data_IF_501507716073
#
_entry.id   IF_501507716073
#
_cell.length_a   1.000
_cell.length_b   1.000
_cell.length_c   1.000
_cell.angle_alpha   90.00
_cell.angle_beta   90.00
_cell.angle_gamma   90.00
#
_symmetry.space_group_name_H-M   'P 1'
#
loop_
_entity.id
_entity.type
_entity.pdbx_description
1 polymer ?
#
# COMPACT_ATOMS: atom_id res chain seq x y z
N UNK A 1 11.46 12.78 -1.04
CA UNK A 1 10.45 12.82 0.60
C UNK A 1 10.53 11.63 1.24
N UNK A 2 11.06 11.69 2.22
CA UNK A 2 11.77 10.66 2.96
C UNK A 2 10.81 9.16 3.07
N UNK A 3 11.00 8.05 2.87
CA UNK A 3 10.28 7.11 3.47
C UNK A 3 10.15 7.00 4.37
N UNK A 4 10.93 7.74 5.56
CA UNK A 4 11.02 7.62 7.12
C UNK A 4 9.62 8.51 7.61
N UNK A 5 9.05 9.35 6.53
CA UNK A 5 7.89 10.44 6.55
C UNK A 5 6.73 9.89 6.49
N UNK A 6 6.58 8.58 5.52
CA UNK A 6 5.29 7.83 5.76
C UNK A 6 5.12 6.59 6.72
N UNK A 7 6.71 5.98 7.02
CA UNK A 7 6.42 4.97 7.94
C UNK A 7 6.44 6.07 9.25
N UNK A 8 6.10 7.48 9.68
CA UNK A 8 6.10 8.68 10.72
C UNK A 8 4.76 8.51 10.93
N UNK A 9 3.56 8.64 9.73
CA UNK A 9 2.52 9.22 9.60
C UNK A 9 1.96 7.94 10.19
N UNK A 10 2.39 6.83 9.39
CA UNK A 10 1.71 5.22 10.09
C UNK A 10 2.35 4.86 11.31
N UNK A 11 3.08 5.33 12.39
CA UNK A 11 3.77 4.89 13.45
C UNK A 11 2.47 5.73 14.53
N UNK A 12 1.92 6.77 13.78
CA UNK A 12 0.75 7.69 14.35
C UNK A 12 -0.59 7.14 14.68
N UNK A 13 -0.87 5.90 13.36
CA UNK A 13 -2.12 5.38 13.82
C UNK A 13 -2.07 4.28 14.26
N UNK A 14 -0.78 2.98 14.02
CA UNK A 14 -1.01 2.33 14.89
C UNK A 14 -0.53 1.69 16.58
N UNK A 15 -1.19 2.36 17.24
CA UNK A 15 -0.89 1.95 18.77
C UNK A 15 -0.02 1.10 19.03
N UNK A 16 0.98 1.79 19.89
CA UNK A 16 2.26 1.50 20.59
C UNK A 16 2.02 0.35 20.98
N UNK A 17 3.00 -0.64 20.54
CA UNK A 17 3.16 -2.22 21.48
C UNK A 17 4.13 -3.11 20.47
N UNK A 18 3.61 -3.19 19.39
CA UNK A 18 4.52 -4.60 18.57
C UNK A 18 5.81 -4.50 17.77
N UNK A 19 5.76 -3.14 17.18
CA UNK A 19 6.69 -2.60 16.29
C UNK A 19 8.37 -3.01 16.30
N UNK A 20 8.42 -3.19 17.99
CA UNK A 20 9.95 -3.05 18.53
C UNK A 20 10.16 -4.01 17.72
N UNK A 21 10.02 -5.56 17.29
CA UNK A 21 10.03 -7.03 16.80
C UNK A 21 10.18 -7.15 15.76
N UNK A 22 9.49 -6.69 14.62
CA UNK A 22 9.49 -7.00 13.45
C UNK A 22 10.28 -7.06 12.54
N UNK A 23 10.32 -7.96 12.00
CA UNK A 23 11.31 -8.48 10.86
C UNK A 23 10.99 -7.68 9.79
N UNK A 24 11.99 -7.06 8.77
CA UNK A 24 11.99 -6.19 7.74
C UNK A 24 10.67 -6.87 6.97
N UNK A 25 10.68 -7.95 6.55
CA UNK A 25 9.87 -8.40 5.67
C UNK A 25 8.01 -8.37 6.27
N UNK A 26 8.41 -8.53 7.89
CA UNK A 26 6.64 -8.31 8.17
C UNK A 26 6.32 -6.72 8.09
N UNK A 27 7.25 -5.95 7.99
CA UNK A 27 7.06 -4.67 7.78
C UNK A 27 6.29 -4.01 6.48
N UNK A 28 7.31 -4.92 5.35
CA UNK A 28 6.41 -4.33 3.99
C UNK A 28 5.04 -5.19 4.29
N UNK A 29 5.05 -6.81 4.72
CA UNK A 29 3.37 -7.20 4.68
C UNK A 29 2.43 -6.13 5.48
N UNK A 30 2.82 -5.48 6.36
CA UNK A 30 2.02 -4.38 7.45
C UNK A 30 1.48 -3.28 6.42
N UNK A 31 2.90 -2.76 5.71
CA UNK A 31 2.69 -1.79 4.96
C UNK A 31 1.23 -1.86 3.66
N UNK A 32 1.76 -3.27 3.10
CA UNK A 32 0.48 -3.61 1.71
C UNK A 32 -1.09 -3.68 2.53
N UNK A 33 -0.93 -4.59 4.07
CA UNK A 33 -2.24 -4.54 4.71
C UNK A 33 -2.68 -3.06 4.91
N UNK A 34 -2.06 -2.55 5.35
CA UNK A 34 -2.33 -0.87 5.53
C UNK A 34 -3.29 -0.56 4.27
N UNK A 35 -2.73 -0.61 2.87
CA UNK A 35 -2.71 -0.43 1.64
C UNK A 35 -4.64 -0.98 1.67
N UNK A 36 -4.53 -2.08 1.64
CA UNK A 36 -5.82 -2.74 1.70
C UNK A 36 -6.58 -2.30 2.57
N UNK A 37 -6.66 -1.87 4.04
CA UNK A 37 -7.43 -1.54 4.53
C UNK A 37 -7.76 -0.29 4.50
N UNK A 38 -7.26 1.03 3.85
CA UNK A 38 -7.08 2.41 3.15
C UNK A 38 -8.14 2.35 2.30
N UNK A 39 -7.71 1.61 1.20
CA UNK A 39 -8.70 1.10 -0.08
C UNK A 39 -10.07 0.74 0.24
N UNK A 40 -10.60 -0.29 1.23
CA UNK A 40 -11.52 -0.53 1.77
C UNK A 40 -12.24 0.35 1.81
N UNK A 41 -11.64 0.97 3.34
CA UNK A 41 -12.70 2.08 3.86
C UNK A 41 -12.58 3.37 2.82
N UNK A 42 -12.09 3.53 2.16
CA UNK A 42 -12.29 4.58 0.86
C UNK A 42 -13.33 3.77 -0.01
N UNK A 43 -13.18 2.66 0.17
CA UNK A 43 -14.82 2.32 -1.46
C UNK A 43 -15.84 2.48 0.05
N UNK A 44 -15.87 2.17 1.27
CA UNK A 44 -17.02 2.58 1.85
C UNK A 44 -17.50 3.96 1.99
N UNK A 45 -16.65 4.76 2.04
CA UNK A 45 -16.75 6.27 2.17
C UNK A 45 -17.43 6.94 1.32
N UNK A 46 -16.92 5.90 -0.13
CA UNK A 46 -17.64 6.60 -1.33
C UNK A 46 -18.96 6.37 -1.68
N UNK A 47 -19.30 5.23 -1.39
CA UNK A 47 -20.75 4.55 -1.50
C UNK A 47 -20.97 5.38 -0.15
N UNK A 48 -20.95 5.68 0.92
CA UNK A 48 -21.66 6.73 1.45
C UNK A 48 -21.92 8.10 1.59
N UNK A 49 -21.20 8.87 0.54
CA UNK A 49 -20.83 10.08 -0.10
C UNK A 49 -20.07 11.08 0.85
N UNK A 50 -19.36 10.45 1.24
CA UNK A 50 -18.43 10.75 2.96
C UNK A 50 -17.25 11.01 2.05
N UNK A 51 -17.07 12.35 1.72
CA UNK A 51 -16.29 12.97 0.00
C UNK A 51 -14.81 13.05 0.85
N UNK A 52 -14.78 13.69 2.26
CA UNK A 52 -13.65 14.16 3.03
C UNK A 52 -12.98 12.84 3.28
N UNK A 53 -13.65 12.00 4.08
CA UNK A 53 -13.40 11.02 4.48
C UNK A 53 -12.34 10.13 3.34
N UNK A 54 -13.16 9.97 2.54
CA UNK A 54 -13.22 9.28 1.21
C UNK A 54 -11.09 9.78 0.68
N UNK A 55 -11.67 11.06 0.36
CA UNK A 55 -10.32 11.34 -0.28
C UNK A 55 -8.62 11.70 0.78
N UNK A 56 -8.82 11.60 1.75
CA UNK A 56 -8.32 11.37 3.56
C UNK A 56 -7.48 9.68 3.10
N UNK A 57 -8.27 8.84 3.08
CA UNK A 57 -8.06 7.11 3.06
C UNK A 57 -7.27 6.71 1.84
N UNK A 58 -7.93 7.62 0.43
CA UNK A 58 -7.73 7.36 -0.74
C UNK A 58 -6.01 7.86 -0.79
N UNK A 59 -5.98 9.49 -0.41
CA UNK A 59 -4.51 9.61 0.11
C UNK A 59 -3.45 9.20 0.64
N UNK A 60 -4.01 8.52 1.79
CA UNK A 60 -2.96 7.57 2.73
C UNK A 60 -2.79 6.50 2.06
N UNK A 61 -3.62 5.72 1.36
CA UNK A 61 -3.20 4.63 0.41
C UNK A 61 -2.30 5.25 -0.27
N UNK A 62 -2.16 6.12 -1.50
CA UNK A 62 -1.25 6.69 -2.30
C UNK A 62 -0.24 6.58 -1.46
N UNK A 63 0.02 7.43 0.06
CA UNK A 63 0.99 7.64 0.55
C UNK A 63 2.24 6.35 1.50
N UNK A 64 1.16 5.55 1.10
CA UNK A 64 1.81 3.91 1.36
C UNK A 64 2.15 3.34 0.30
N UNK A 65 1.58 3.34 -0.88
CA UNK A 65 2.20 2.61 -1.65
C UNK A 65 3.57 3.56 -2.65
N UNK A 66 3.37 4.68 -2.23
CA UNK A 66 4.54 5.79 -2.56
C UNK A 66 5.72 5.79 -1.83
N UNK A 67 5.58 4.93 -0.48
CA UNK A 67 6.37 4.71 0.69
C UNK A 67 7.20 3.35 0.09
N UNK A 68 6.59 1.86 -0.27
CA UNK A 68 6.81 0.83 -0.54
C UNK A 68 7.69 0.82 -2.31
N UNK A 69 6.68 1.59 -3.03
CA UNK A 69 7.87 2.13 -4.34
C UNK A 69 9.25 2.82 -3.71
N UNK A 70 9.40 3.49 -2.86
CA UNK A 70 10.74 4.15 -2.70
C UNK A 70 11.47 3.16 -1.68
N UNK A 71 11.24 1.79 -1.22
CA UNK A 71 12.04 1.52 -0.24
C UNK A 71 12.85 0.71 -1.66
N UNK A 72 12.14 0.20 -2.92
CA UNK A 72 12.63 -0.43 -3.84
C UNK A 72 14.51 -0.81 -4.51
N UNK A 73 14.91 -1.72 -3.86
CA UNK A 73 16.63 -1.61 -4.43
C UNK A 73 16.50 -2.27 -5.80
N UNK A 74 16.45 -0.91 -6.99
CA UNK A 74 16.39 -1.05 -7.98
C UNK A 74 17.88 -1.95 -8.76
N UNK A 75 19.00 -1.32 -7.97
CA UNK A 75 20.44 -2.40 -8.26
C UNK A 75 20.27 -4.16 -7.80
N UNK A 76 19.88 -4.50 -6.82
CA UNK A 76 19.64 -5.59 -6.52
C UNK A 76 18.51 -6.30 -6.93
N UNK A 77 17.78 -5.66 -7.32
CA UNK A 77 16.05 -5.87 -7.70
C UNK A 77 15.85 -6.30 -8.87
N UNK A 78 17.15 -5.75 -10.18
CA UNK A 78 16.85 -5.91 -11.36
C UNK A 78 15.49 -5.42 -12.13
N UNK A 79 14.98 -6.16 -12.91
CA UNK A 79 13.93 -6.11 -13.64
C UNK A 79 12.27 -6.51 -12.81
N UNK A 80 12.55 -7.15 -12.08
CA UNK A 80 11.40 -6.89 -10.84
C UNK A 80 11.16 -5.88 -10.21
N UNK A 81 12.07 -5.32 -9.84
CA UNK A 81 11.99 -4.14 -9.03
C UNK A 81 11.55 -3.18 -9.81
N UNK A 82 11.72 -2.95 -11.12
CA UNK A 82 11.49 -2.29 -12.34
C UNK A 82 9.96 -2.44 -12.63
N UNK A 83 9.61 -3.68 -12.59
CA UNK A 83 7.96 -3.84 -13.19
C UNK A 83 7.08 -3.55 -11.37
N UNK A 84 7.61 -3.90 -10.28
CA UNK A 84 7.15 -3.25 -8.80
C UNK A 84 6.69 -1.84 -8.99
N UNK A 85 8.04 -1.45 -9.13
CA UNK A 85 8.17 0.58 -9.61
C UNK A 85 6.88 0.95 -10.27
N UNK A 86 6.73 0.52 -11.91
CA UNK A 86 5.99 0.61 -12.64
C UNK A 86 4.43 0.62 -12.17
N UNK A 87 4.24 -0.82 -11.27
CA UNK A 87 3.07 -1.22 -10.85
C UNK A 87 2.37 -0.07 -9.37
N UNK A 88 3.67 0.27 -9.09
CA UNK A 88 2.63 0.74 -7.93
C UNK A 88 2.54 2.16 -8.15
N UNK A 89 3.82 2.77 -9.32
CA UNK A 89 3.12 3.72 -10.09
C UNK A 89 1.58 3.74 -10.37
N UNK A 90 1.62 2.61 -11.25
CA UNK A 90 -0.04 2.64 -11.82
C UNK A 90 -0.76 2.69 -11.24
N UNK A 91 -1.15 1.86 -9.94
CA UNK A 91 -1.76 2.19 -8.44
C UNK A 91 -1.90 3.05 -8.24
N UNK A 92 -0.98 4.13 -7.43
CA UNK A 92 -1.52 5.53 -7.56
C UNK A 92 -2.00 6.49 -8.67
N UNK A 93 -1.74 6.39 -9.86
CA UNK A 93 -2.42 6.59 -10.82
C UNK A 93 -3.98 6.46 -10.62
N UNK A 94 -4.43 5.55 -10.53
CA UNK A 94 -5.86 4.93 -10.33
C UNK A 94 -6.37 5.10 -9.37
N UNK A 95 -5.12 5.14 -8.17
CA UNK A 95 -6.49 5.75 -7.05
C UNK A 95 -6.90 7.08 -6.72
N UNK A 96 -5.51 7.87 -7.98
CA UNK A 96 -6.52 9.50 -8.26
C UNK A 96 -7.61 9.76 -8.88
N UNK A 97 -7.41 9.02 -10.15
CA UNK A 97 -8.45 8.80 -11.22
C UNK A 97 -9.88 8.24 -10.01
N UNK A 98 -9.49 7.32 -9.24
CA UNK A 98 -11.57 6.96 -8.68
C UNK A 98 -11.82 7.82 -7.97
N UNK A 99 -10.84 8.87 -7.05
CA UNK A 99 -11.31 9.99 -6.31
C UNK A 99 -12.10 10.37 -7.09
N UNK A 100 -11.36 11.06 -8.65
CA UNK A 100 -11.90 11.88 -8.96
C UNK A 100 -13.45 11.63 -10.10
N UNK A 101 -13.53 10.42 -10.20
CA UNK A 101 -14.40 9.91 -11.12
C UNK A 101 -15.77 9.19 -10.14
N UNK A 102 -15.12 9.10 -9.07
CA UNK A 102 -16.05 8.31 -7.65
C UNK A 102 -16.23 6.70 -8.26
N UNK A 103 -15.34 6.19 -8.73
CA UNK A 103 -15.74 4.80 -9.76
C UNK A 103 -14.82 3.56 -8.18
N UNK A 104 -15.92 3.01 -8.00
CA UNK A 104 -15.53 2.32 -6.54
C UNK A 104 -14.73 1.00 -7.80
N UNK A 105 -14.98 0.44 -8.97
CA UNK A 105 -14.52 -0.69 -9.52
C UNK A 105 -12.56 -0.50 -9.87
N UNK A 106 -12.44 0.73 -9.96
CA UNK A 106 -11.02 1.20 -9.60
C UNK A 106 -10.41 1.13 -8.12
N UNK A 107 -11.24 1.12 -7.50
CA UNK A 107 -10.55 0.52 -5.72
C UNK A 107 -10.72 -0.85 -6.00
N UNK A 108 -11.33 -1.31 -6.68
CA UNK A 108 -11.40 -2.52 -6.24
C UNK A 108 -10.09 -3.58 -7.40
N UNK A 109 -10.01 -3.17 -8.57
CA UNK A 109 -8.97 -2.91 -9.27
C UNK A 109 -7.49 -3.03 -8.27
N UNK A 110 -7.19 -2.31 -7.92
CA UNK A 110 -6.26 -1.31 -6.65
C UNK A 110 -5.90 -2.89 -6.00
N UNK A 111 -7.11 -3.23 -5.01
CA UNK A 111 -7.01 -4.25 -3.76
C UNK A 111 -6.38 -5.45 -4.90
N UNK A 112 -7.03 -5.72 -5.74
CA UNK A 112 -6.70 -7.29 -6.61
C UNK A 112 -5.37 -7.23 -6.18
N UNK A 113 -4.75 -5.71 -7.62
CA UNK A 113 -3.29 -5.85 -7.67
C UNK A 113 -2.39 -5.86 -6.25
N UNK A 114 -2.98 -5.71 -5.37
CA UNK A 114 -2.02 -5.40 -4.13
C UNK A 114 -2.28 -6.71 -3.30
N UNK A 115 -3.33 -7.87 -3.57
CA UNK A 115 -3.52 -8.82 -3.26
C UNK A 115 -2.55 -9.74 -3.53
N UNK A 116 -2.11 -9.96 -4.94
CA UNK A 116 -1.42 -10.29 -5.79
C UNK A 116 0.03 -9.94 -4.84
N UNK A 117 0.59 -9.50 -5.51
CA UNK A 117 1.49 -8.16 -4.84
C UNK A 117 1.98 -9.08 -3.43
N UNK A 118 1.18 -8.58 -2.09
CA UNK A 118 1.02 -9.03 -1.19
C UNK A 118 1.50 -11.21 -1.14
N UNK A 119 0.30 -11.56 -1.62
CA UNK A 119 0.33 -12.62 -1.68
C UNK A 119 1.92 -13.63 -2.41
N UNK A 120 2.20 -13.64 -3.40
CA UNK A 120 3.54 -12.98 -3.86
C UNK A 120 4.62 -12.91 -2.87
N UNK A 121 4.60 -12.07 -1.69
CA UNK A 121 5.55 -11.70 -1.13
C UNK A 121 5.53 -12.48 -0.25
N UNK A 122 4.11 -12.99 0.72
CA UNK A 122 4.16 -13.98 1.74
C UNK A 122 4.86 -15.38 1.34
N UNK A 123 4.62 -15.71 0.15
CA UNK A 123 5.25 -17.34 -0.21
C UNK A 123 7.09 -17.00 -0.15
N UNK A 124 7.74 -15.95 0.01
CA UNK A 124 8.92 -15.71 0.45
C UNK A 124 9.14 -16.35 1.62
N UNK A 125 8.66 -15.69 2.31
CA UNK A 125 8.88 -16.09 4.02
C UNK A 125 8.39 -17.49 4.53
N UNK A 126 7.88 -18.28 3.62
CA UNK A 126 7.66 -19.83 3.91
C UNK A 126 8.68 -20.61 3.24
N UNK A 127 9.42 -20.00 2.22
CA UNK A 127 10.37 -20.83 1.51
C UNK A 127 12.04 -21.17 2.26
N UNK A 128 11.98 -19.85 3.16
CA UNK A 128 13.68 -19.53 3.71
C UNK A 128 13.12 -19.93 5.35
N UNK A 129 12.11 -21.12 5.98
CA UNK A 129 12.17 -21.67 6.80
C UNK A 129 12.69 -23.01 7.02
N UNK A 130 13.32 -23.78 5.54
CA UNK A 130 13.52 -24.67 4.90
C UNK A 130 15.13 -25.14 4.96
#
# INVERSE_FOLDING_TARGET
MNAVAAMKHYKQVSVHSNLMDASPHRLVQMLMEGVLEKVAEAKGNMINQYIAKKGKDIGTAISIIAGLQSSLNKDAGGEVAENLDNLYDYMCRRLVLANSCNDETILDEVTSLMIEIKSGWDGIAETTKK
#
